data_IF_181507636435
#
_entry.id   IF_181507636435
#
_cell.length_a   1.000
_cell.length_b   1.000
_cell.length_c   1.000
_cell.angle_alpha   90.00
_cell.angle_beta   90.00
_cell.angle_gamma   90.00
#
_symmetry.space_group_name_H-M   'P 1'
#
loop_
_entity.id
_entity.type
_entity.pdbx_description
1 polymer ?
#
# COMPACT_ATOMS: atom_id res chain seq x y z
N UNK A 1 19.74 36.00 81.94
CA UNK A 1 20.40 36.18 80.67
C UNK A 1 20.07 35.28 79.85
N UNK A 2 19.89 36.53 78.67
CA UNK A 2 19.50 35.87 77.64
C UNK A 2 21.07 35.31 76.31
N UNK A 3 21.18 34.39 75.63
CA UNK A 3 21.88 34.52 74.61
C UNK A 3 20.81 34.65 73.26
N UNK A 4 21.58 35.82 72.60
CA UNK A 4 21.03 36.28 71.45
C UNK A 4 21.05 34.65 70.00
N UNK A 5 20.44 34.59 68.97
CA UNK A 5 20.07 34.02 68.44
C UNK A 5 20.48 34.66 67.19
N UNK A 6 21.65 34.46 66.48
CA UNK A 6 22.25 35.00 65.17
C UNK A 6 21.55 34.35 64.04
N UNK A 7 20.61 35.35 63.20
CA UNK A 7 20.34 35.10 61.91
C UNK A 7 21.50 35.05 61.16
N UNK A 8 21.69 33.84 60.34
CA UNK A 8 22.31 33.38 59.56
C UNK A 8 21.59 33.34 57.91
N UNK A 9 21.70 34.51 57.44
CA UNK A 9 20.74 34.99 56.08
C UNK A 9 21.34 33.56 54.83
N UNK A 10 21.17 33.02 54.62
CA UNK A 10 21.58 32.02 53.20
C UNK A 10 21.06 33.02 52.19
N UNK A 11 22.13 33.07 51.39
CA UNK A 11 21.82 33.43 49.88
C UNK A 11 21.92 32.51 49.42
N UNK A 12 20.51 32.54 48.65
CA UNK A 12 19.95 31.53 47.13
C UNK A 12 20.50 32.06 46.56
N UNK A 13 21.98 31.05 45.73
CA UNK A 13 21.93 31.23 44.60
C UNK A 13 21.43 30.42 43.38
N UNK A 14 20.66 31.32 42.88
CA UNK A 14 20.05 30.57 41.73
C UNK A 14 21.18 29.97 40.62
N UNK A 15 21.25 28.86 40.83
CA UNK A 15 21.87 28.13 39.51
C UNK A 15 20.84 28.13 38.38
N UNK A 16 21.22 29.18 37.27
CA UNK A 16 20.88 29.19 36.00
C UNK A 16 20.74 27.75 35.51
N UNK A 17 20.08 26.80 35.14
CA UNK A 17 20.10 25.63 34.17
C UNK A 17 20.35 25.83 33.11
N UNK A 18 21.40 25.75 32.42
CA UNK A 18 21.46 26.43 30.83
C UNK A 18 20.72 24.77 29.97
N UNK A 19 19.79 25.14 29.67
CA UNK A 19 18.90 23.69 28.27
C UNK A 19 19.85 23.11 28.04
N UNK A 20 20.64 22.68 27.01
CA UNK A 20 20.92 22.09 25.86
C UNK A 20 20.09 22.43 24.76
N UNK A 21 20.12 23.09 24.07
CA UNK A 21 19.23 23.38 22.67
C UNK A 21 19.21 22.25 22.33
N UNK A 22 17.58 21.79 22.49
CA UNK A 22 17.12 20.30 21.36
C UNK A 22 17.38 21.08 20.22
N UNK A 23 17.91 20.57 19.04
CA UNK A 23 17.98 20.45 17.01
C UNK A 23 16.48 20.67 16.98
N UNK A 24 16.15 21.39 16.55
CA UNK A 24 14.31 21.52 16.28
C UNK A 24 14.55 20.21 15.02
N UNK A 25 13.44 19.39 15.38
CA UNK A 25 13.03 18.48 14.81
C UNK A 25 12.32 19.56 13.59
N UNK A 26 12.91 20.04 12.57
CA UNK A 26 12.44 19.97 11.19
C UNK A 26 13.26 19.68 10.51
N UNK A 27 12.72 17.99 9.65
CA UNK A 27 12.93 18.11 8.61
C UNK A 27 12.33 16.03 8.83
N UNK A 28 11.61 15.84 9.29
CA UNK A 28 10.34 15.09 9.03
C UNK A 28 8.86 15.65 8.18
N UNK A 29 9.30 15.84 6.91
CA UNK A 29 8.48 15.87 6.41
C UNK A 29 7.79 14.72 5.92
N UNK A 30 7.04 13.49 5.87
CA UNK A 30 7.03 12.33 4.76
C UNK A 30 7.09 13.39 3.56
N UNK A 31 7.62 12.38 2.30
CA UNK A 31 7.17 13.29 0.88
C UNK A 31 5.56 13.16 0.69
N UNK A 32 4.64 14.04 1.00
CA UNK A 32 3.22 13.91 0.69
C UNK A 32 3.14 14.41 -0.71
N UNK A 33 3.36 13.19 -1.86
CA UNK A 33 3.11 13.82 -3.15
C UNK A 33 1.72 14.28 -3.31
N UNK A 34 1.84 15.48 -3.46
CA UNK A 34 1.00 16.56 -3.39
C UNK A 34 -0.44 16.16 -4.28
N UNK A 35 -0.21 15.17 -4.80
CA UNK A 35 -1.59 15.01 -6.82
C UNK A 35 -2.05 13.58 -6.32
N UNK A 36 -2.83 13.39 -5.20
CA UNK A 36 -3.85 11.89 -5.47
C UNK A 36 -5.36 12.49 -4.30
N UNK A 37 -6.68 12.34 -5.38
CA UNK A 37 -7.52 12.82 -4.59
C UNK A 37 -8.24 11.72 -3.91
N UNK A 38 -7.32 10.35 -3.93
CA UNK A 38 -7.84 9.36 -2.59
C UNK A 38 -7.05 9.08 -2.06
N UNK A 39 -7.22 9.09 -0.28
CA UNK A 39 -5.37 9.58 0.94
C UNK A 39 -5.45 7.65 0.98
N UNK A 40 -5.68 6.70 0.04
CA UNK A 40 -5.22 5.56 -0.29
C UNK A 40 -4.48 5.52 -1.17
N UNK A 41 -3.37 4.56 -1.62
CA UNK A 41 -2.81 4.27 -2.82
C UNK A 41 -4.07 3.52 -3.66
N UNK A 42 -4.91 4.27 -4.18
CA UNK A 42 -5.79 3.88 -5.39
C UNK A 42 -6.59 2.63 -5.17
N UNK A 43 -7.34 2.53 -3.88
CA UNK A 43 -8.72 2.42 -4.46
C UNK A 43 -8.99 2.44 -5.42
N UNK A 44 -9.61 1.57 -6.68
CA UNK A 44 -9.78 1.57 -7.78
C UNK A 44 -11.81 1.41 -7.97
N UNK A 45 -12.01 1.06 -6.85
CA UNK A 45 -13.36 0.42 -7.01
C UNK A 45 -13.74 -0.47 -7.91
N UNK A 46 -12.76 -0.79 -8.83
CA UNK A 46 -13.72 -1.89 -9.81
C UNK A 46 -14.20 -3.19 -9.64
N UNK A 47 -15.49 -3.32 -9.99
CA UNK A 47 -16.33 -4.07 -10.10
C UNK A 47 -16.24 -5.35 -10.80
N UNK A 48 -16.71 -6.19 -10.59
CA UNK A 48 -16.55 -7.18 -12.17
C UNK A 48 -18.41 -7.44 -12.60
N UNK A 49 -18.57 -7.04 -13.50
CA UNK A 49 -19.49 -7.12 -14.29
C UNK A 49 -20.04 -8.39 -14.33
N UNK A 50 -21.07 -8.92 -14.50
CA UNK A 50 -21.82 -9.83 -14.31
C UNK A 50 -20.99 -10.87 -15.67
N UNK A 51 -20.92 -12.25 -15.00
CA UNK A 51 -20.12 -13.21 -15.87
C UNK A 51 -21.16 -13.37 -17.24
N UNK A 52 -20.47 -14.26 -18.40
CA UNK A 52 -20.62 -14.64 -19.58
C UNK A 52 -21.61 -15.94 -19.23
N UNK A 53 -21.69 -17.10 -18.18
CA UNK A 53 -22.37 -17.68 -17.46
C UNK A 53 -23.50 -17.30 -16.40
N UNK A 54 -23.64 -15.86 -16.68
CA UNK A 54 -24.49 -15.32 -15.49
C UNK A 54 -24.22 -15.39 -14.10
N UNK A 55 -22.92 -15.37 -13.73
CA UNK A 55 -22.34 -15.60 -12.28
C UNK A 55 -22.07 -14.02 -11.99
N UNK A 56 -22.94 -13.71 -10.90
CA UNK A 56 -23.22 -11.92 -10.66
C UNK A 56 -21.83 -12.12 -9.33
N UNK A 57 -21.83 -11.35 -8.80
CA UNK A 57 -21.14 -10.97 -7.42
C UNK A 57 -21.85 -11.26 -6.59
N UNK A 58 -22.20 -11.96 -5.62
CA UNK A 58 -23.36 -11.97 -4.40
C UNK A 58 -23.01 -11.07 -3.30
N UNK A 59 -21.74 -11.41 -3.22
CA UNK A 59 -21.25 -10.90 -1.82
C UNK A 59 -19.86 -9.94 -1.84
N UNK A 60 -19.69 -9.09 -1.75
CA UNK A 60 -18.44 -7.91 -1.40
C UNK A 60 -17.94 -8.08 0.09
N UNK A 61 -16.69 -8.60 0.44
CA UNK A 61 -16.59 -8.68 1.89
C UNK A 61 -15.29 -7.94 1.71
N UNK A 62 -14.91 -7.08 2.69
CA UNK A 62 -13.65 -6.70 3.08
C UNK A 62 -13.12 -7.38 4.68
N UNK A 63 -11.76 -8.14 4.23
CA UNK A 63 -10.79 -8.87 5.59
C UNK A 63 -9.77 -7.83 5.59
N UNK A 64 -9.51 -7.73 7.23
CA UNK A 64 -8.21 -7.15 8.00
C UNK A 64 -7.63 -7.99 8.65
N UNK A 65 -5.86 -7.54 8.34
CA UNK A 65 -4.96 -8.39 9.00
C UNK A 65 -4.42 -6.94 9.48
N UNK A 66 -3.83 -6.68 10.55
CA UNK A 66 -2.37 -5.59 10.88
C UNK A 66 -2.46 -4.31 9.79
N UNK A 67 -1.59 -4.32 8.79
CA UNK A 67 -0.81 -3.24 7.49
C UNK A 67 -2.05 -3.57 6.63
N UNK A 68 -2.72 -4.55 6.00
CA UNK A 68 -3.31 -5.09 5.05
C UNK A 68 -5.45 -5.07 4.84
N UNK A 69 -5.64 -4.14 4.23
CA UNK A 69 -7.47 -4.77 4.19
C UNK A 69 -7.09 -5.07 2.71
N UNK A 70 -7.96 -6.56 2.62
CA UNK A 70 -8.57 -7.16 1.54
C UNK A 70 -10.07 -6.87 1.34
N UNK A 71 -10.24 -6.48 -0.01
CA UNK A 71 -11.75 -5.94 -0.21
C UNK A 71 -12.11 -7.11 -1.80
N UNK A 72 -12.84 -7.92 -1.17
CA UNK A 72 -13.02 -8.82 -2.60
C UNK A 72 -14.76 -9.23 -2.56
N UNK A 73 -14.55 -9.58 -4.17
CA UNK A 73 -16.29 -9.76 -4.39
C UNK A 73 -16.03 -11.38 -4.63
N UNK A 74 -17.27 -11.96 -4.32
CA UNK A 74 -17.69 -13.64 -4.37
C UNK A 74 -19.20 -13.33 -4.99
N UNK A 75 -19.14 -14.63 -6.21
CA UNK A 75 -19.66 -15.27 -6.43
C UNK A 75 -20.42 -16.15 -5.90
N UNK A 76 -21.24 -17.30 -6.80
CA UNK A 76 -21.79 -18.24 -6.31
C UNK A 76 -20.98 -19.82 -5.87
N UNK A 77 -21.10 -20.15 -4.73
CA UNK A 77 -20.48 -20.64 -3.87
C UNK A 77 -19.47 -20.43 -3.14
N UNK A 78 -19.12 -19.14 -3.21
CA UNK A 78 -18.33 -18.46 -2.56
C UNK A 78 -16.80 -18.13 -3.95
N UNK A 79 -17.25 -18.52 -4.67
CA UNK A 79 -16.23 -18.54 -5.45
C UNK A 79 -15.84 -17.15 -5.34
N UNK A 80 -14.21 -16.58 -5.75
CA UNK A 80 -13.46 -15.59 -5.29
C UNK A 80 -13.43 -14.75 -6.92
N UNK A 81 -14.22 -13.51 -7.28
CA UNK A 81 -14.29 -13.17 -8.22
C UNK A 81 -13.17 -11.98 -8.73
N UNK A 82 -13.26 -11.59 -7.83
CA UNK A 82 -12.34 -10.07 -7.71
C UNK A 82 -11.81 -9.61 -6.59
N UNK A 83 -10.42 -9.05 -6.39
CA UNK A 83 -9.83 -8.98 -5.29
C UNK A 83 -9.42 -7.43 -5.54
N UNK A 84 -8.96 -6.97 -4.37
CA UNK A 84 -8.32 -5.28 -4.26
C UNK A 84 -7.80 -5.18 -2.70
N UNK A 85 -6.17 -4.99 -2.65
CA UNK A 85 -5.77 -5.23 -1.63
C UNK A 85 -5.47 -3.68 -1.58
N UNK A 86 -5.06 -3.57 -0.05
CA UNK A 86 -5.15 -1.68 -0.12
C UNK A 86 -4.22 -1.74 1.60
N UNK A 87 -2.95 -1.12 1.00
CA UNK A 87 -1.81 -1.20 2.72
C UNK A 87 -2.74 0.20 3.31
N UNK A 88 -2.39 -0.20 4.62
CA UNK A 88 -3.14 0.78 6.08
C UNK A 88 -1.62 1.26 6.46
N UNK A 89 -1.72 2.72 6.56
CA UNK A 89 -0.41 3.09 6.73
C UNK A 89 -0.94 3.49 8.45
N UNK A 90 -1.98 3.99 9.16
CA UNK A 90 -2.61 4.65 10.01
C UNK A 90 -3.86 3.81 10.03
N UNK A 91 -4.22 3.73 11.98
CA UNK A 91 -5.78 3.10 12.48
C UNK A 91 -6.51 3.85 11.71
N UNK A 92 -6.30 4.88 11.54
CA UNK A 92 -7.08 5.80 10.61
C UNK A 92 -7.93 5.16 9.75
N UNK A 93 -6.92 4.82 8.82
CA UNK A 93 -7.07 4.37 7.48
C UNK A 93 -8.10 3.37 6.92
N UNK A 94 -8.38 2.38 8.22
CA UNK A 94 -9.32 1.82 8.50
C UNK A 94 -10.65 2.64 8.12
N UNK A 95 -10.53 3.09 8.77
CA UNK A 95 -12.20 3.80 8.94
C UNK A 95 -12.25 4.16 7.90
N UNK A 96 -11.51 5.28 7.35
CA UNK A 96 -12.03 6.39 5.86
C UNK A 96 -12.11 4.93 4.68
N UNK A 97 -10.91 4.04 4.83
CA UNK A 97 -11.75 3.14 3.88
C UNK A 97 -13.25 2.21 3.71
N UNK A 98 -13.45 2.20 5.01
CA UNK A 98 -15.27 1.48 5.85
C UNK A 98 -16.05 2.89 5.36
N UNK A 99 -15.49 4.01 5.53
CA UNK A 99 -16.51 5.01 5.13
C UNK A 99 -16.33 5.25 3.92
N UNK A 100 -15.82 5.07 2.61
CA UNK A 100 -15.84 5.18 1.52
C UNK A 100 -16.45 4.17 0.60
N UNK A 101 -16.54 2.67 1.20
CA UNK A 101 -16.96 1.97 1.01
C UNK A 101 -18.65 1.76 1.28
N UNK A 102 -19.01 2.44 2.23
CA UNK A 102 -20.43 2.04 2.52
C UNK A 102 -21.81 2.24 1.51
N UNK A 103 -21.20 3.38 0.54
CA UNK A 103 -22.26 3.76 -0.28
C UNK A 103 -22.00 2.67 -1.51
N UNK A 104 -21.13 2.12 -1.41
CA UNK A 104 -20.90 1.22 -3.02
C UNK A 104 -20.82 -0.47 -2.42
N UNK A 105 -20.94 -0.95 -1.05
CA UNK A 105 -20.61 -1.93 -1.01
C UNK A 105 -21.47 -2.38 0.37
N UNK A 106 -22.17 -3.72 0.32
CA UNK A 106 -23.21 -3.60 1.42
C UNK A 106 -22.94 -4.62 2.85
N UNK A 107 -21.52 -4.25 2.67
CA UNK A 107 -20.52 -4.73 4.45
C UNK A 107 -20.46 -3.47 5.11
N UNK A 108 -20.38 -3.17 6.55
CA UNK A 108 -20.77 -2.59 7.45
C UNK A 108 -19.19 -2.30 8.13
N UNK A 109 -18.47 -3.65 8.38
CA UNK A 109 -17.44 -3.75 8.98
C UNK A 109 -16.45 -4.92 8.05
N UNK A 110 -15.05 -4.02 8.25
CA UNK A 110 -13.95 -5.54 7.43
C UNK A 110 -13.77 -6.87 8.79
N UNK A 111 -13.96 -7.39 8.53
CA UNK A 111 -14.06 -9.17 9.13
C UNK A 111 -12.24 -9.24 9.68
N UNK A 112 -11.94 -9.47 10.85
CA UNK A 112 -10.31 -9.55 10.86
C UNK A 112 -10.00 -10.97 10.54
N UNK A 113 -9.02 -11.30 10.06
CA UNK A 113 -8.70 -12.68 9.65
C UNK A 113 -6.87 -12.97 10.32
N UNK A 114 -6.43 -14.35 10.79
CA UNK A 114 -4.91 -14.29 10.52
C UNK A 114 -4.52 -13.75 9.96
N UNK A 115 -2.80 -14.19 10.10
CA UNK A 115 -1.88 -13.99 9.09
C UNK A 115 -2.10 -15.06 8.20
N UNK A 116 -2.23 -16.24 8.74
CA UNK A 116 -2.00 -17.56 7.16
C UNK A 116 -3.34 -17.54 6.47
N UNK A 117 -4.55 -17.06 7.38
CA UNK A 117 -5.84 -16.91 6.34
C UNK A 117 -5.80 -15.47 5.33
N UNK A 118 -5.31 -14.39 6.21
CA UNK A 118 -4.77 -13.03 4.74
C UNK A 118 -3.56 -13.63 3.99
N UNK A 119 -2.53 -14.27 4.12
CA UNK A 119 -1.56 -14.97 3.22
C UNK A 119 -2.40 -15.71 2.25
N UNK A 120 -3.40 -16.96 2.59
CA UNK A 120 -3.78 -17.19 1.40
C UNK A 120 -4.81 -17.02 0.67
N UNK A 121 -5.72 -15.70 1.54
CA UNK A 121 -5.96 -14.94 0.30
C UNK A 121 -5.98 -14.18 -0.66
N UNK A 122 -4.46 -13.39 -0.18
CA UNK A 122 -3.70 -12.63 -1.47
C UNK A 122 -2.85 -13.24 -2.12
N UNK A 123 -2.75 -15.02 -2.00
CA UNK A 123 -2.23 -15.84 -3.10
C UNK A 123 -3.69 -16.06 -4.02
N UNK A 124 -4.68 -16.69 -3.39
CA UNK A 124 -5.88 -16.52 -4.16
C UNK A 124 -6.02 -15.39 -5.13
N UNK A 125 -5.78 -14.43 -4.61
CA UNK A 125 -6.20 -12.66 -5.23
C UNK A 125 -5.02 -12.70 -6.28
N UNK A 126 -3.66 -12.76 -6.83
CA UNK A 126 -2.93 -12.97 -7.01
C UNK A 126 -3.12 -13.88 -8.43
N UNK A 127 -3.99 -15.03 -8.23
CA UNK A 127 -3.79 -15.83 -9.65
C UNK A 127 -5.36 -15.33 -10.25
N UNK A 128 -5.92 -14.70 -9.64
CA UNK A 128 -7.17 -14.18 -10.73
C UNK A 128 -6.63 -13.42 -11.83
N UNK A 129 -7.07 -14.46 -12.56
CA UNK A 129 -6.71 -13.40 -14.20
C UNK A 129 -8.21 -12.35 -14.13
N UNK A 130 -8.01 -10.92 -14.11
CA UNK A 130 -8.98 -10.09 -13.84
C UNK A 130 -9.18 -10.06 -15.50
N UNK A 131 -10.82 -10.23 -15.92
CA UNK A 131 -11.15 -10.36 -17.12
C UNK A 131 -10.85 -8.99 -18.19
N UNK A 132 -11.22 -8.12 -17.42
CA UNK A 132 -11.76 -6.69 -18.37
C UNK A 132 -10.51 -6.12 -18.66
N UNK A 133 -9.19 -6.35 -18.55
CA UNK A 133 -7.96 -5.82 -19.32
C UNK A 133 -7.47 -6.45 -20.25
N UNK A 134 -7.55 -7.68 -20.24
CA UNK A 134 -7.13 -9.00 -20.62
C UNK A 134 -7.81 -8.82 -22.50
N UNK A 135 -9.17 -9.32 -21.75
CA UNK A 135 -10.42 -9.66 -22.98
C UNK A 135 -10.51 -8.30 -23.89
N UNK A 136 -9.73 -7.49 -24.68
CA UNK A 136 -9.87 -7.33 -25.39
C UNK A 136 -9.40 -7.92 -26.76
N UNK A 137 -9.95 -9.20 -27.53
CA UNK A 137 -9.49 -10.21 -28.25
C UNK A 137 -8.83 -9.40 -28.92
N UNK A 138 -7.73 -9.12 -29.40
CA UNK A 138 -6.50 -9.20 -30.40
C UNK A 138 -6.98 -10.04 -31.39
N UNK A 139 -7.88 -9.68 -32.27
CA UNK A 139 -8.18 -10.22 -33.27
C UNK A 139 -7.38 -11.09 -33.95
N UNK A 140 -7.80 -12.32 -34.06
CA UNK A 140 -6.77 -13.36 -34.96
C UNK A 140 -7.36 -12.82 -36.56
N UNK A 141 -6.92 -12.19 -36.73
CA UNK A 141 -7.03 -12.05 -38.26
C UNK A 141 -5.50 -12.31 -38.75
N UNK A 142 -5.57 -13.74 -39.07
CA UNK A 142 -4.07 -14.40 -39.84
C UNK A 142 -4.07 -13.65 -41.02
N UNK A 143 -3.15 -12.29 -40.86
CA UNK A 143 -2.94 -11.49 -42.38
C UNK A 143 -1.29 -11.65 -42.17
N UNK A 144 -0.90 -12.72 -43.40
CA UNK A 144 0.26 -13.31 -44.03
C UNK A 144 1.14 -12.38 -44.48
N UNK A 145 1.00 -11.36 -43.92
CA UNK A 145 2.30 -10.23 -44.04
C UNK A 145 2.81 -9.57 -42.42
N UNK A 146 4.32 -10.37 -42.66
CA UNK A 146 4.73 -10.25 -41.04
C UNK A 146 5.92 -9.05 -41.66
N UNK A 147 4.67 -7.85 -41.04
CA UNK A 147 5.59 -6.24 -41.13
C UNK A 147 6.36 -6.41 -40.16
N UNK A 148 7.94 -6.19 -39.76
CA UNK A 148 8.85 -6.22 -38.59
C UNK A 148 7.79 -5.46 -37.40
N UNK A 149 8.16 -6.13 -36.57
CA UNK A 149 7.55 -5.60 -35.32
C UNK A 149 8.89 -4.47 -35.19
N UNK A 150 8.87 -3.24 -35.10
CA UNK A 150 9.85 -2.38 -34.79
C UNK A 150 10.43 -2.62 -33.24
N UNK A 151 11.63 -3.01 -33.11
CA UNK A 151 12.65 -2.96 -31.64
C UNK A 151 12.20 -2.07 -30.84
N UNK A 152 11.65 -0.57 -31.13
CA UNK A 152 11.08 0.34 -30.83
C UNK A 152 10.06 0.68 -29.31
N UNK A 153 9.70 -0.73 -29.12
CA UNK A 153 8.47 -0.70 -28.15
C UNK A 153 9.30 -0.60 -26.48
N UNK A 154 10.32 -1.08 -27.00
CA UNK A 154 11.29 -1.51 -25.70
C UNK A 154 11.58 0.15 -25.26
N UNK A 155 12.16 1.06 -26.29
CA UNK A 155 12.68 2.13 -26.37
C UNK A 155 12.01 3.40 -25.55
N UNK A 156 10.62 2.72 -25.15
CA UNK A 156 9.33 4.24 -24.59
C UNK A 156 9.47 4.14 -22.94
N UNK A 157 9.39 3.12 -22.61
CA UNK A 157 10.08 2.28 -20.95
C UNK A 157 11.20 2.54 -20.75
N UNK A 158 12.00 2.37 -21.21
CA UNK A 158 13.66 3.15 -20.86
C UNK A 158 13.75 4.59 -21.33
N UNK A 159 12.79 4.97 -21.73
CA UNK A 159 12.80 6.87 -21.67
C UNK A 159 12.32 7.55 -20.68
N UNK A 160 11.78 6.79 -19.13
CA UNK A 160 11.50 7.70 -18.68
C UNK A 160 12.41 7.58 -17.38
N UNK A 161 13.03 8.72 -17.18
CA UNK A 161 14.43 8.77 -16.68
C UNK A 161 13.94 8.86 -14.93
N UNK A 162 12.55 8.97 -14.95
CA UNK A 162 11.98 9.27 -13.71
C UNK A 162 12.23 7.20 -12.71
N UNK A 163 11.75 6.55 -13.71
CA UNK A 163 11.75 5.28 -12.88
C UNK A 163 13.09 5.05 -13.14
N UNK A 164 13.83 5.02 -13.34
CA UNK A 164 15.53 4.63 -13.50
C UNK A 164 16.46 5.26 -12.33
N UNK A 165 15.76 6.63 -11.88
CA UNK A 165 16.27 7.33 -11.16
C UNK A 165 15.47 7.15 -9.69
N UNK A 166 14.10 6.32 -9.78
CA UNK A 166 13.64 6.28 -8.40
C UNK A 166 13.89 4.64 -7.95
N UNK A 167 14.90 3.77 -8.42
CA UNK A 167 14.51 1.82 -8.45
C UNK A 167 14.00 1.14 -8.75
N UNK A 168 12.97 1.64 -9.89
CA UNK A 168 12.08 0.97 -10.29
C UNK A 168 12.61 0.33 -11.35
N UNK A 169 12.18 -1.04 -11.57
CA UNK A 169 12.55 -2.05 -12.44
C UNK A 169 11.79 -1.87 -13.92
N UNK A 170 12.52 -1.78 -14.76
CA UNK A 170 12.10 -1.54 -16.10
C UNK A 170 10.71 -3.05 -16.62
N UNK A 171 10.10 -2.06 -16.76
CA UNK A 171 8.83 -3.29 -17.55
C UNK A 171 8.15 -3.25 -15.98
N UNK A 172 7.88 -2.73 -14.92
CA UNK A 172 7.71 -2.82 -13.58
C UNK A 172 7.29 -1.78 -13.25
N UNK A 173 5.85 -1.70 -11.97
CA UNK A 173 5.47 -0.44 -11.26
C UNK A 173 5.84 -0.89 -9.77
N UNK A 174 5.69 -2.12 -9.79
CA UNK A 174 5.93 -2.36 -7.67
C UNK A 174 7.36 -2.65 -7.45
N UNK A 175 8.33 -3.15 -8.48
CA UNK A 175 9.47 -3.45 -7.75
C UNK A 175 10.53 -2.13 -8.04
N UNK A 176 10.27 -1.63 -6.73
CA UNK A 176 11.87 -0.91 -6.19
C UNK A 176 11.69 -0.48 -5.33
N UNK A 177 12.58 1.15 -4.92
CA UNK A 177 11.88 1.58 -3.27
C UNK A 177 10.55 1.98 -3.42
N UNK A 178 10.04 1.36 -2.96
CA UNK A 178 8.34 1.33 -3.23
C UNK A 178 8.16 1.40 -4.34
N UNK A 179 6.78 2.16 -4.95
CA UNK A 179 6.23 1.52 -5.79
C UNK A 179 5.52 2.86 -6.84
N UNK A 180 5.56 2.76 -7.85
CA UNK A 180 4.76 3.78 -8.73
C UNK A 180 3.32 3.82 -9.41
N UNK A 181 3.33 2.53 -8.71
CA UNK A 181 1.39 1.86 -9.30
C UNK A 181 0.51 2.75 -9.24
N UNK A 182 -0.62 3.31 -9.62
CA UNK A 182 -1.54 4.03 -9.48
C UNK A 182 -2.88 3.49 -8.47
N UNK A 183 -2.73 1.93 -8.71
CA UNK A 183 -3.97 1.00 -8.11
C UNK A 183 -3.49 -0.74 -7.73
N UNK A 184 -4.05 -1.15 -7.32
CA UNK A 184 -3.74 -2.54 -6.91
C UNK A 184 -3.50 -3.11 -8.05
N UNK A 185 -4.13 -3.06 -9.20
CA UNK A 185 -4.61 -3.68 -10.76
C UNK A 185 -3.75 -2.93 -11.65
N UNK A 186 -3.01 -1.64 -11.16
CA UNK A 186 -1.89 -1.49 -12.10
C UNK A 186 -0.60 -2.19 -12.23
N UNK A 187 -0.39 -3.20 -13.12
CA UNK A 187 1.01 -3.26 -13.48
C UNK A 187 1.46 -3.46 -14.95
N UNK A 188 2.94 -3.32 -14.60
CA UNK A 188 4.06 -3.26 -15.56
C UNK A 188 3.45 -4.43 -16.90
N UNK A 189 4.75 -4.21 -17.74
CA UNK A 189 3.96 -4.94 -19.21
C UNK A 189 4.98 -6.40 -18.32
N UNK A 190 5.77 -6.51 -17.73
CA UNK A 190 6.20 -8.02 -16.56
C UNK A 190 5.21 -8.06 -15.88
N UNK A 191 3.93 -8.54 -15.92
CA UNK A 191 3.26 -8.98 -15.39
C UNK A 191 3.62 -9.77 -14.04
N UNK A 192 4.46 -10.41 -14.52
CA UNK A 192 4.57 -11.84 -13.50
C UNK A 192 5.12 -11.26 -12.57
N UNK A 193 6.78 -10.89 -12.70
CA UNK A 193 7.80 -10.77 -11.93
C UNK A 193 6.50 -9.32 -10.81
N UNK A 194 5.93 -8.17 -11.36
CA UNK A 194 5.27 -7.24 -10.76
C UNK A 194 4.17 -7.62 -9.81
N UNK A 195 3.81 -8.62 -9.93
CA UNK A 195 2.77 -9.34 -9.01
C UNK A 195 3.39 -9.85 -8.45
N UNK A 196 4.54 -10.32 -8.02
CA UNK A 196 5.45 -10.83 -6.78
C UNK A 196 6.16 -9.84 -5.99
N UNK A 197 6.62 -8.95 -6.87
CA UNK A 197 6.73 -7.09 -5.93
C UNK A 197 5.75 -6.50 -5.25
N UNK A 198 4.41 -6.66 -6.02
CA UNK A 198 2.95 -6.25 -5.43
C UNK A 198 2.70 -6.69 -4.28
N UNK A 199 3.13 -8.34 -4.42
CA UNK A 199 2.50 -8.87 -3.30
C UNK A 199 4.00 -8.69 -1.81
N UNK A 200 5.05 -8.52 -1.96
CA UNK A 200 5.65 -8.14 -0.98
C UNK A 200 5.66 -6.94 -0.70
N UNK A 201 5.10 -5.77 -0.87
CA UNK A 201 4.37 -4.73 -0.67
C UNK A 201 3.71 -4.41 0.39
N UNK A 202 2.30 -5.13 -0.13
CA UNK A 202 1.51 -5.29 0.68
C UNK A 202 1.41 -6.23 1.69
N UNK A 203 2.50 -6.76 2.22
CA UNK A 203 2.40 -7.54 3.19
C UNK A 203 1.91 -7.18 4.37
N UNK A 204 0.86 -8.31 5.09
CA UNK A 204 0.01 -7.68 5.91
C UNK A 204 0.64 -7.46 7.47
N UNK A 205 2.34 -7.98 7.91
CA UNK A 205 2.82 -7.94 8.67
C UNK A 205 4.46 -7.08 8.17
N UNK A 206 4.62 -5.65 8.38
CA UNK A 206 5.90 -4.93 7.85
C UNK A 206 6.44 -4.15 8.67
N UNK A 207 7.62 -3.95 9.00
CA UNK A 207 8.28 -2.69 9.74
C UNK A 207 8.82 -1.97 8.50
N UNK A 208 7.92 -0.76 8.78
CA UNK A 208 8.89 0.27 7.88
C UNK A 208 10.09 0.82 8.52
N UNK A 209 10.86 1.42 7.77
CA UNK A 209 12.08 2.40 7.85
C UNK A 209 11.71 3.14 9.35
N UNK A 210 12.77 3.06 10.35
CA UNK A 210 12.67 3.94 11.57
C UNK A 210 11.34 3.69 12.04
N UNK A 211 10.72 2.84 12.07
CA UNK A 211 9.55 2.08 13.11
C UNK A 211 10.41 1.49 13.87
N UNK A 212 9.22 1.56 15.23
CA UNK A 212 9.74 0.53 16.35
C UNK A 212 8.22 -0.45 16.30
N UNK A 213 8.02 -1.65 16.51
CA UNK A 213 7.12 -2.54 16.30
C UNK A 213 7.34 -3.82 16.66
N UNK A 214 6.71 -5.01 17.52
CA UNK A 214 6.75 -6.08 17.82
C UNK A 214 7.97 -6.33 18.31
N UNK A 215 8.17 -5.25 19.09
CA UNK A 215 9.28 -5.15 20.10
C UNK A 215 11.10 -4.97 19.61
N UNK A 216 10.65 -4.93 17.98
CA UNK A 216 11.71 -4.50 16.89
C UNK A 216 12.00 -3.66 16.32
N UNK A 217 13.23 -3.06 16.37
CA UNK A 217 13.56 -1.81 15.50
C UNK A 217 13.90 -1.57 14.31
N UNK A 218 13.46 -0.70 13.05
CA UNK A 218 14.08 -1.35 11.73
C UNK A 218 14.67 0.36 11.41
N UNK A 219 16.40 0.25 11.79
CA UNK A 219 16.86 1.20 11.99
C UNK A 219 17.97 1.28 10.41
N UNK A 220 17.59 0.89 9.49
CA UNK A 220 17.50 0.94 8.43
C UNK A 220 16.11 1.97 7.19
N UNK A 221 17.09 2.20 5.98
CA UNK A 221 16.08 3.29 5.52
C UNK A 221 15.01 2.21 4.54
N UNK A 222 14.95 0.91 4.67
CA UNK A 222 13.90 0.44 3.88
C UNK A 222 13.12 -0.48 4.61
N UNK A 223 12.17 -0.99 4.45
CA UNK A 223 11.07 -1.97 5.28
C UNK A 223 11.86 -3.07 4.97
N UNK A 224 11.05 -3.84 6.38
CA UNK A 224 11.51 -5.19 6.90
C UNK A 224 10.10 -5.84 6.61
#
# INVERSE_FOLDING_TARGET
MKPAALLLAVVAAASAATTPATPALAAYLPWRRSDRTSWFKGWSGLRMPTGPDGDATELTVAYVHEETLAVVELGKARALRNCELIELFEPSDLVVAQSMMRNTTRFKKAIKINFDEMMGLMDSCQQLHTPSLEQRPEAKRISRNARRVPKNLFSNTLNNPVAIFSGIVPGTKWCGTGDIAATYYDLGTEKSMDRCCRSHDLCPIKLRSYQNKYSLINNSIYSK
#
